data_IF_346097254622
#
_entry.id   IF_346097254622
#
_cell.length_a   1.000
_cell.length_b   1.000
_cell.length_c   1.000
_cell.angle_alpha   90.00
_cell.angle_beta   90.00
_cell.angle_gamma   90.00
#
_symmetry.space_group_name_H-M   'P 1'
#
loop_
_entity.id
_entity.type
_entity.pdbx_description
1 polymer ?
#
# COMPACT_ATOMS: atom_id res chain seq x y z
N UNK A 1 -8.17 -14.04 8.53
CA UNK A 1 -7.81 -12.86 7.99
C UNK A 1 -6.12 -13.04 8.19
N UNK A 2 -5.67 -13.63 7.28
CA UNK A 2 -4.27 -13.94 7.14
C UNK A 2 -3.12 -13.16 7.61
N UNK A 3 -1.99 -14.32 8.02
CA UNK A 3 -1.00 -13.21 9.08
C UNK A 3 -0.41 -12.38 7.85
N UNK A 4 0.23 -12.60 6.72
CA UNK A 4 0.37 -11.93 5.16
C UNK A 4 -0.67 -10.40 5.49
N UNK A 5 -1.67 -10.50 5.25
CA UNK A 5 -2.38 -9.47 5.13
C UNK A 5 -2.04 -8.11 6.42
N UNK A 6 -2.21 -8.40 7.73
CA UNK A 6 -1.64 -7.56 8.51
C UNK A 6 -0.06 -7.32 8.39
N UNK A 7 0.87 -8.41 8.14
CA UNK A 7 2.53 -7.82 7.88
C UNK A 7 2.16 -6.83 6.43
N UNK A 8 1.64 -7.05 5.68
CA UNK A 8 1.49 -6.04 4.75
C UNK A 8 0.77 -4.61 5.04
N UNK A 9 -0.26 -4.42 6.30
CA UNK A 9 -0.99 -3.31 6.58
C UNK A 9 0.40 -2.63 7.67
N UNK A 10 0.89 -3.26 8.21
CA UNK A 10 2.05 -2.54 9.43
C UNK A 10 3.13 -2.39 8.57
N UNK A 11 3.80 -3.18 7.28
CA UNK A 11 5.18 -2.81 6.51
C UNK A 11 4.47 -1.58 5.56
N UNK A 12 3.26 -1.36 5.03
CA UNK A 12 3.32 -0.03 5.10
C UNK A 12 2.99 1.37 5.65
N UNK A 13 2.32 0.52 6.32
CA UNK A 13 2.85 1.80 7.57
C UNK A 13 4.06 2.24 8.11
N UNK A 14 4.97 1.29 8.24
CA UNK A 14 6.41 1.35 8.48
C UNK A 14 7.52 1.72 7.85
N UNK A 15 6.89 1.97 6.00
CA UNK A 15 7.47 2.32 5.29
C UNK A 15 7.17 3.89 5.03
N UNK A 16 5.55 3.91 5.17
CA UNK A 16 5.56 5.17 4.76
C UNK A 16 5.89 6.40 6.44
N UNK A 17 6.25 5.68 7.15
CA UNK A 17 6.72 6.32 8.57
C UNK A 17 8.51 6.58 8.49
N UNK A 18 9.05 6.07 7.40
CA UNK A 18 10.95 6.37 6.94
C UNK A 18 10.36 7.46 6.08
N UNK A 19 9.31 7.70 5.03
CA UNK A 19 9.35 8.75 4.24
C UNK A 19 9.06 10.07 4.60
N UNK A 20 9.53 11.18 4.08
CA UNK A 20 9.18 12.39 4.40
C UNK A 20 7.76 12.70 4.36
N UNK A 21 7.57 13.73 5.48
CA UNK A 21 5.90 14.29 4.71
C UNK A 21 5.34 14.24 2.97
N UNK A 22 4.51 13.80 3.05
CA UNK A 22 3.98 14.22 1.52
C UNK A 22 4.67 12.88 0.75
N UNK A 23 5.52 12.40 1.03
CA UNK A 23 6.11 11.33 -0.10
C UNK A 23 4.93 10.01 0.34
N UNK A 24 5.40 9.11 -0.81
CA UNK A 24 4.55 7.92 -1.14
C UNK A 24 5.28 6.75 -1.58
N UNK A 25 4.33 5.63 -1.34
CA UNK A 25 5.07 4.35 -1.92
C UNK A 25 4.08 3.87 -2.37
N UNK A 26 4.51 2.79 -3.32
CA UNK A 26 3.57 1.92 -3.71
C UNK A 26 3.90 0.50 -3.43
N UNK A 27 2.32 -0.36 -3.90
CA UNK A 27 2.47 -1.50 -2.93
C UNK A 27 3.43 -2.91 -3.32
N UNK A 28 3.99 -2.60 -4.32
CA UNK A 28 5.16 -3.56 -4.12
C UNK A 28 6.40 -3.18 -3.65
N UNK A 29 6.37 -1.65 -3.02
CA UNK A 29 7.38 -1.83 -1.73
C UNK A 29 7.30 -2.71 -0.82
N UNK A 30 5.77 -2.72 -0.36
CA UNK A 30 5.53 -3.19 1.05
C UNK A 30 5.47 -4.86 0.49
N UNK A 31 5.40 -5.17 -0.64
CA UNK A 31 5.08 -6.48 -0.95
C UNK A 31 7.21 -7.12 -1.18
N UNK A 32 7.69 -5.92 -1.98
CA UNK A 32 9.05 -6.66 -1.40
C UNK A 32 9.55 -7.10 -0.38
N UNK A 33 9.46 -5.59 0.81
CA UNK A 33 9.57 -5.79 2.19
C UNK A 33 9.28 -7.07 2.43
N UNK A 34 8.46 -7.76 2.40
CA UNK A 34 7.55 -8.57 3.64
C UNK A 34 8.08 -10.18 2.57
N UNK A 35 8.81 -10.08 1.66
CA UNK A 35 8.99 -11.08 0.34
C UNK A 35 9.95 -10.69 -0.50
N UNK A 36 11.06 -10.69 -0.43
CA UNK A 36 11.49 -10.11 -1.70
C UNK A 36 11.73 -10.51 -2.98
N UNK A 37 11.88 -12.26 -2.84
CA UNK A 37 11.96 -13.07 -4.01
C UNK A 37 10.39 -13.74 -4.59
N UNK A 38 9.65 -13.74 -3.42
CA UNK A 38 8.01 -14.08 -3.79
C UNK A 38 6.94 -12.91 -4.27
N UNK A 39 7.72 -11.25 -3.93
CA UNK A 39 6.73 -10.24 -3.76
C UNK A 39 5.99 -10.40 -4.80
N UNK A 40 5.44 -10.77 -6.05
CA UNK A 40 4.66 -11.02 -7.07
C UNK A 40 3.65 -11.64 -6.53
N UNK A 41 3.51 -12.70 -6.10
CA UNK A 41 2.51 -13.44 -5.76
C UNK A 41 1.60 -12.62 -4.31
N UNK A 42 2.57 -11.71 -3.94
CA UNK A 42 2.02 -10.64 -2.79
C UNK A 42 0.89 -9.66 -3.77
N UNK A 43 1.21 -9.33 -4.31
CA UNK A 43 0.62 -7.78 -5.45
C UNK A 43 -0.98 -7.86 -5.16
N UNK A 44 -1.51 -9.07 -5.52
CA UNK A 44 -3.07 -8.64 -4.80
C UNK A 44 -3.17 -8.28 -3.26
N UNK A 45 -2.78 -8.95 -2.83
CA UNK A 45 -2.74 -8.89 -0.98
C UNK A 45 -2.37 -7.57 -0.11
N UNK A 46 -1.15 -6.94 -1.23
CA UNK A 46 -0.52 -5.61 -0.89
C UNK A 46 -1.72 -4.80 -1.36
N UNK A 47 -2.01 -4.72 -2.57
CA UNK A 47 -3.29 -3.68 -2.87
C UNK A 47 -4.56 -3.80 -2.01
N UNK A 48 -4.93 -5.31 -1.54
CA UNK A 48 -5.80 -5.01 -0.51
C UNK A 48 -5.44 -4.63 0.61
N UNK A 49 -4.39 -4.87 0.80
CA UNK A 49 -3.85 -4.19 2.32
C UNK A 49 -3.92 -2.36 2.35
N UNK A 50 -3.50 -1.81 1.25
CA UNK A 50 -3.72 -0.84 0.87
C UNK A 50 -5.22 0.17 0.76
N UNK A 51 -5.88 -0.81 0.29
CA UNK A 51 -7.55 -0.37 0.29
C UNK A 51 -8.09 -0.64 1.56
N UNK A 52 -7.55 -1.65 2.78
CA UNK A 52 -8.27 -1.58 3.75
C UNK A 52 -7.72 -0.40 4.63
N UNK A 53 -6.38 -0.43 4.78
CA UNK A 53 -6.02 1.08 5.18
C UNK A 53 -6.02 2.73 4.56
N UNK A 54 -6.90 2.21 3.47
CA UNK A 54 -7.53 3.83 2.77
C UNK A 54 -8.76 3.70 3.28
N UNK A 55 -9.37 2.63 3.46
CA UNK A 55 -11.06 1.97 3.63
C UNK A 55 -11.41 3.19 5.20
N UNK A 56 -9.83 2.61 6.25
CA UNK A 56 -9.66 2.95 7.78
C UNK A 56 -9.55 4.57 7.82
N UNK A 57 -9.26 5.09 6.57
CA UNK A 57 -8.80 6.71 6.15
C UNK A 57 -7.06 7.16 6.77
N UNK A 58 -6.29 5.83 7.09
CA UNK A 58 -5.24 5.80 7.49
C UNK A 58 -4.30 5.98 6.45
N UNK A 59 -4.46 6.00 4.78
CA UNK A 59 -3.82 6.07 3.99
C UNK A 59 -4.87 6.66 2.76
N UNK A 60 -4.43 7.64 1.85
CA UNK A 60 -5.33 7.71 0.61
C UNK A 60 -4.07 6.64 -0.84
N UNK A 61 -5.03 6.35 -1.06
CA UNK A 61 -3.90 5.65 -2.71
C UNK A 61 -4.66 6.37 -3.49
N UNK A 62 -3.55 7.09 -4.26
CA UNK A 62 -3.55 8.18 -5.60
C UNK A 62 -2.85 7.64 -6.64
N UNK A 63 -3.73 7.85 -7.96
CA UNK A 63 -3.14 7.15 -9.33
C UNK A 63 -3.11 8.78 -10.11
N UNK A 64 -1.75 9.11 -11.15
CA UNK A 64 -2.11 10.23 -11.67
C UNK A 64 -2.06 11.91 -10.66
N UNK A 65 -1.70 11.66 -9.56
CA UNK A 65 -2.33 12.57 -8.44
C UNK A 65 -3.13 12.88 -7.80
N UNK A 66 -4.76 11.98 -8.82
CA UNK A 66 -6.42 11.71 -8.00
C UNK A 66 -6.44 10.65 -6.80
N UNK A 67 -7.16 10.95 -5.95
CA UNK A 67 -7.14 10.07 -5.11
C UNK A 67 -8.57 9.18 -5.87
N UNK A 68 -7.96 7.69 -5.58
CA UNK A 68 -8.17 6.43 -6.15
C UNK A 68 -8.72 5.12 -5.06
N UNK A 69 -9.72 5.01 -5.80
CA UNK A 69 -10.21 3.14 -4.79
C UNK A 69 -9.52 2.16 -5.75
N UNK A 70 -8.27 1.80 -4.99
CA UNK A 70 -7.46 0.96 -5.23
C UNK A 70 -8.10 -0.60 -5.79
N UNK A 71 -9.12 -0.92 -5.22
CA UNK A 71 -10.01 -2.37 -5.60
C UNK A 71 -10.67 -1.98 -7.12
N UNK A 72 -10.63 -0.67 -7.70
CA UNK A 72 -10.91 -0.51 -9.48
C UNK A 72 -9.77 -0.13 -9.89
N UNK A 73 -8.78 0.54 -9.18
CA UNK A 73 -7.98 1.33 -10.40
C UNK A 73 -6.71 0.48 -10.90
N UNK A 74 -6.87 0.39 -11.89
CA UNK A 74 -6.03 -0.56 -13.13
C UNK A 74 -4.56 0.20 -13.22
N UNK A 75 -3.67 -0.29 -12.96
CA UNK A 75 -2.01 -0.53 -13.01
C UNK A 75 -1.55 0.50 -12.05
N UNK A 76 -0.35 0.78 -12.19
CA UNK A 76 0.38 1.42 -10.99
C UNK A 76 -0.29 2.46 -9.85
N UNK A 77 -0.17 2.93 -8.50
CA UNK A 77 -0.63 3.42 -7.86
C UNK A 77 0.50 3.79 -7.23
N UNK A 78 -0.08 4.48 -6.06
CA UNK A 78 0.62 5.46 -5.25
C UNK A 78 0.17 5.31 -3.45
N UNK A 79 0.95 5.07 -2.78
CA UNK A 79 0.05 5.27 -1.11
C UNK A 79 1.08 6.29 -0.68
N UNK A 80 -0.01 6.95 0.49
CA UNK A 80 0.68 8.55 0.77
C UNK A 80 -0.30 8.58 2.37
N UNK A 81 0.67 9.13 3.14
CA UNK A 81 0.06 9.83 4.72
C UNK A 81 -1.39 10.37 3.87
N UNK A 82 -2.71 10.64 4.44
CA UNK A 82 -3.55 11.63 4.20
C UNK A 82 -2.90 12.80 4.11
N UNK A 83 -3.83 13.83 3.82
CA UNK A 83 -2.78 15.62 4.34
C UNK A 83 -3.56 16.36 5.34
#
# INVERSE_FOLDING_TARGET
>A
MDDVDRVLEQTIDALLGQRRPGASICPSEAARAVDPDGWRDLMPAARSAAGRLAAAGAVEVTQSGAVVDVATARGPVRVRRPR
#
